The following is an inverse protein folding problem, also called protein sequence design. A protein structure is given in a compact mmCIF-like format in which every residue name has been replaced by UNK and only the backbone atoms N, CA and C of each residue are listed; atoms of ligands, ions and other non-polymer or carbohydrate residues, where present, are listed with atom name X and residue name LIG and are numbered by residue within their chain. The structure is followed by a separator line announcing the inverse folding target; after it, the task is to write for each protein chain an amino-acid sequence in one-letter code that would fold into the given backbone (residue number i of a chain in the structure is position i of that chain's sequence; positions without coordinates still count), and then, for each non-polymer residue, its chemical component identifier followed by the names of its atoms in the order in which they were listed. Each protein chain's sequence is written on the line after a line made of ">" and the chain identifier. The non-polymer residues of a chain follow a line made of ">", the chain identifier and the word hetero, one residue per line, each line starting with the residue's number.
data_IF_045917304853
#
_entry.id   IF_045917304853
#
_cell.length_a   1.000
_cell.length_b   1.000
_cell.length_c   1.000
_cell.angle_alpha   90.00
_cell.angle_beta   90.00
_cell.angle_gamma   90.00
#
_symmetry.space_group_name_H-M   'P 1'
#
loop_
_entity.id
_entity.type
_entity.pdbx_description
1 polymer ?
#
# COMPACT_ATOMS: atom_id res chain seq x y z
N UNK A 1 17.87 3.16 -5.10
CA UNK A 1 18.82 3.79 -5.35
C UNK A 1 19.18 4.82 -5.03
N UNK A 2 18.31 5.10 -3.51
CA UNK A 2 18.84 6.15 -2.54
C UNK A 2 20.22 5.66 -1.95
N UNK A 3 20.58 4.62 -1.56
CA UNK A 3 21.53 3.90 -1.17
C UNK A 3 23.03 3.59 -2.01
N UNK A 4 22.48 3.68 -3.34
CA UNK A 4 23.42 3.97 -4.61
C UNK A 4 24.21 5.36 -4.39
N UNK A 5 23.50 6.24 -3.96
CA UNK A 5 23.19 7.91 -4.16
C UNK A 5 24.31 8.34 -3.05
N UNK A 6 24.00 7.82 -1.86
CA UNK A 6 24.82 8.10 -0.55
C UNK A 6 26.38 7.68 -0.28
N UNK A 7 26.54 6.18 -0.78
CA UNK A 7 27.81 5.80 -1.38
C UNK A 7 28.59 6.31 -2.34
N UNK A 8 28.18 7.66 -3.01
CA UNK A 8 29.09 8.58 -3.97
C UNK A 8 28.93 9.75 -3.26
N UNK A 9 28.90 10.19 -1.86
CA UNK A 9 28.99 11.33 -1.25
C UNK A 9 28.50 12.71 -1.51
N UNK A 10 27.49 12.06 -2.14
CA UNK A 10 26.64 13.46 -2.45
C UNK A 10 25.60 13.62 -1.55
N UNK A 11 25.45 14.03 -0.61
CA UNK A 11 24.51 14.77 0.57
C UNK A 11 23.05 15.33 -0.09
N UNK A 12 22.24 14.49 -0.74
CA UNK A 12 21.18 14.97 -1.05
C UNK A 12 20.28 13.75 -0.17
N UNK A 13 19.33 14.99 0.16
CA UNK A 13 18.34 14.69 1.34
C UNK A 13 17.67 13.68 0.69
N UNK A 14 16.55 12.47 1.28
CA UNK A 14 16.05 11.32 0.80
C UNK A 14 14.84 12.02 0.34
N UNK A 15 13.91 13.54 0.49
CA UNK A 15 12.98 14.04 0.18
C UNK A 15 13.34 14.68 -1.64
N UNK A 16 14.49 15.15 -1.24
CA UNK A 16 14.93 15.45 -3.05
C UNK A 16 15.24 14.11 -4.11
N UNK A 17 15.75 13.19 -3.34
CA UNK A 17 15.80 12.15 -4.43
C UNK A 17 14.17 11.93 -4.56
N UNK A 18 13.39 11.45 -3.60
CA UNK A 18 12.10 11.00 -4.24
C UNK A 18 11.35 12.29 -4.74
N UNK A 19 11.33 13.59 -4.75
CA UNK A 19 11.26 14.74 -5.77
C UNK A 19 11.24 14.22 -6.71
N UNK A 20 12.83 14.06 -7.16
CA UNK A 20 13.32 14.03 -8.38
C UNK A 20 12.81 12.58 -9.36
N UNK A 21 12.76 11.86 -8.23
CA UNK A 21 11.85 10.32 -9.05
C UNK A 21 10.86 10.54 -9.64
N UNK A 22 9.79 11.24 -8.51
CA UNK A 22 8.32 11.41 -8.81
C UNK A 22 8.43 12.19 -10.10
N UNK A 23 8.92 13.63 -10.25
CA UNK A 23 9.08 14.09 -11.72
C UNK A 23 9.58 12.64 -13.11
N UNK A 24 10.46 11.76 -12.59
CA UNK A 24 10.56 11.15 -14.04
C UNK A 24 9.26 10.09 -14.56
N UNK A 25 8.38 10.32 -13.63
CA UNK A 25 7.61 9.45 -13.69
C UNK A 25 5.94 10.24 -14.52
N UNK A 26 5.23 9.86 -15.50
CA UNK A 26 4.03 10.57 -15.57
C UNK A 26 2.97 9.98 -14.08
N UNK A 27 2.48 11.14 -14.43
CA UNK A 27 0.68 11.20 -13.84
C UNK A 27 -0.06 10.26 -13.61
N UNK A 28 0.04 8.87 -12.59
CA UNK A 28 -0.45 7.59 -12.73
C UNK A 28 -1.98 8.27 -13.59
N UNK A 29 -2.46 7.55 -14.13
CA UNK A 29 -3.61 7.79 -15.03
C UNK A 29 -4.99 6.92 -14.19
N UNK A 30 -6.16 6.98 -13.98
CA UNK A 30 -7.93 6.15 -13.36
C UNK A 30 -7.43 4.84 -14.01
N UNK A 31 -7.59 4.67 -15.55
CA UNK A 31 -6.90 3.74 -16.33
C UNK A 31 -6.01 2.83 -15.84
N UNK A 32 -5.29 2.96 -15.43
CA UNK A 32 -4.39 2.19 -14.97
C UNK A 32 -3.85 1.44 -13.69
N UNK A 33 -4.83 2.11 -12.46
CA UNK A 33 -5.16 1.69 -11.39
C UNK A 33 -5.99 0.80 -11.95
N UNK A 34 -7.61 0.60 -12.94
CA UNK A 34 -7.90 -0.12 -12.97
C UNK A 34 -7.76 -1.50 -13.67
N UNK A 35 -6.70 -1.30 -14.47
CA UNK A 35 -5.83 -2.20 -14.96
C UNK A 35 -5.06 -3.18 -13.72
N UNK A 36 -4.89 -2.32 -13.14
CA UNK A 36 -3.68 -3.26 -11.62
C UNK A 36 -4.66 -3.95 -11.04
N UNK A 37 -5.97 -3.59 -10.62
CA UNK A 37 -6.82 -4.03 -10.02
C UNK A 37 -7.02 -4.99 -10.80
N UNK A 38 -7.65 -5.10 -12.13
CA UNK A 38 -7.97 -6.44 -13.02
C UNK A 38 -7.29 -7.53 -12.84
N UNK A 39 -5.95 -7.32 -13.21
CA UNK A 39 -4.88 -8.14 -12.76
C UNK A 39 -4.64 -8.93 -11.43
N UNK A 40 -4.92 -7.79 -10.24
CA UNK A 40 -5.23 -8.25 -9.23
C UNK A 40 -6.17 -9.30 -8.57
N UNK A 41 -7.29 -8.89 -9.55
CA UNK A 41 -8.53 -10.14 -9.65
C UNK A 41 -8.41 -11.19 -10.54
N UNK A 42 -7.79 -11.25 -11.18
CA UNK A 42 -7.26 -12.28 -12.39
C UNK A 42 -6.09 -13.30 -11.71
N UNK A 43 -5.38 -12.95 -11.01
CA UNK A 43 -4.67 -13.48 -10.08
C UNK A 43 -5.16 -14.43 -9.09
N UNK A 44 -6.16 -14.01 -8.26
CA UNK A 44 -6.87 -14.26 -7.11
C UNK A 44 -7.78 -15.64 -7.98
N UNK A 45 -8.44 -15.15 -9.28
CA UNK A 45 -9.50 -16.12 -9.43
C UNK A 45 -8.40 -17.61 -10.37
N UNK A 46 -7.27 -17.36 -11.15
CA UNK A 46 -6.05 -18.05 -11.59
C UNK A 46 -4.75 -18.16 -11.17
N UNK A 47 -4.78 -18.74 -9.79
CA UNK A 47 -3.52 -18.60 -9.07
C UNK A 47 -2.69 -19.36 -10.08
N UNK A 48 -1.26 -18.16 -10.57
CA UNK A 48 0.09 -18.36 -11.05
C UNK A 48 1.08 -18.47 -10.17
N UNK A 49 1.74 -19.55 -10.30
CA UNK A 49 2.91 -19.78 -9.79
C UNK A 49 3.60 -18.86 -9.60
N UNK A 50 3.88 -17.84 -10.42
CA UNK A 50 5.16 -17.45 -10.71
C UNK A 50 4.98 -15.89 -9.30
N UNK A 51 5.77 -15.42 -9.15
CA UNK A 51 6.05 -14.44 -7.96
C UNK A 51 5.70 -12.80 -9.01
N UNK A 52 5.07 -12.00 -8.50
CA UNK A 52 4.26 -10.99 -8.89
C UNK A 52 5.37 -9.88 -9.20
N UNK A 53 6.51 -10.13 -8.31
CA UNK A 53 7.82 -9.56 -9.20
C UNK A 53 8.45 -9.84 -10.49
N UNK A 54 8.42 -11.02 -10.55
CA UNK A 54 8.74 -11.50 -12.18
C UNK A 54 8.54 -10.86 -13.15
N UNK A 55 6.82 -10.37 -12.46
CA UNK A 55 6.37 -9.44 -13.88
C UNK A 55 6.15 -8.14 -13.47
N UNK A 56 6.51 -7.94 -12.27
CA UNK A 56 6.42 -5.84 -11.95
C UNK A 56 7.83 -5.76 -11.31
N UNK A 57 8.98 -5.63 -12.27
CA UNK A 57 10.53 -5.20 -11.41
C UNK A 57 9.95 -3.99 -11.66
N UNK A 58 9.56 -3.04 -10.90
CA UNK A 58 9.72 -1.50 -11.32
C UNK A 58 9.78 -0.79 -10.12
N UNK A 59 10.18 -0.33 -9.44
CA UNK A 59 10.73 0.26 -8.20
C UNK A 59 9.00 0.54 -7.74
N UNK A 60 8.46 0.36 -6.71
CA UNK A 60 7.26 0.81 -6.00
C UNK A 60 7.23 1.63 -5.38
N UNK A 61 6.08 3.07 -6.12
CA UNK A 61 6.15 3.85 -5.00
C UNK A 61 4.46 4.46 -5.38
N UNK A 62 4.20 3.20 -4.91
CA UNK A 62 2.45 3.80 -4.78
C UNK A 62 2.46 4.04 -3.66
N UNK A 63 1.68 5.21 -3.04
CA UNK A 63 0.97 6.10 -2.03
C UNK A 63 -0.23 6.12 -2.17
N UNK A 64 -0.84 5.34 -1.07
CA UNK A 64 -2.64 6.03 -0.60
C UNK A 64 -2.95 7.07 -0.11
N UNK A 65 -1.87 7.80 0.53
CA UNK A 65 -2.16 8.96 1.62
C UNK A 65 -1.47 9.60 1.62
N UNK A 66 -1.57 10.82 2.06
CA UNK A 66 -0.58 12.17 2.26
C UNK A 66 0.92 11.83 3.19
N UNK A 67 1.11 11.58 2.99
CA UNK A 67 2.51 11.41 4.34
C UNK A 67 2.84 13.22 4.95
N UNK A 68 2.53 14.33 4.50
CA UNK A 68 2.66 15.39 4.96
C UNK A 68 1.78 15.98 6.03
N UNK A 69 0.69 15.37 6.43
CA UNK A 69 -0.02 15.45 7.49
C UNK A 69 0.56 14.81 8.63
N UNK A 70 -0.01 16.19 9.63
CA UNK A 70 0.70 15.66 10.79
C UNK A 70 0.23 14.34 11.83
N UNK A 71 -0.96 13.96 11.45
CA UNK A 71 -1.58 12.50 11.57
C UNK A 71 -0.58 11.74 11.10
N UNK A 72 0.18 11.63 10.19
CA UNK A 72 0.96 10.52 9.43
C UNK A 72 2.08 10.04 10.67
N UNK A 73 2.48 11.47 12.06
CA UNK A 73 3.11 10.68 12.94
C UNK A 73 2.70 10.07 14.29
N UNK A 74 1.63 9.98 14.23
CA UNK A 74 0.52 9.54 15.15
C UNK A 74 0.12 8.13 14.83
N UNK A 75 -0.69 7.71 13.87
CA UNK A 75 -1.87 6.93 12.99
C UNK A 75 -0.85 5.98 12.65
N UNK A 76 -0.80 4.64 13.59
CA UNK A 76 0.29 3.42 12.72
C UNK A 76 -0.53 2.87 11.67
N UNK A 77 -1.15 3.19 11.12
CA UNK A 77 -2.29 2.50 9.92
C UNK A 77 -1.79 3.52 9.01
N UNK A 78 -1.32 5.08 8.96
CA UNK A 78 -1.35 5.99 8.04
C UNK A 78 -1.70 5.61 6.65
N UNK A 79 -0.59 4.85 6.34
CA UNK A 79 -0.53 4.33 5.12
C UNK A 79 -1.41 3.86 4.40
N UNK A 80 -2.64 3.33 4.80
CA UNK A 80 -3.90 2.80 4.28
C UNK A 80 -4.80 2.97 4.53
N UNK A 81 -4.66 4.61 5.32
CA UNK A 81 -6.10 5.19 6.57
C UNK A 81 -6.85 5.79 5.02
N UNK A 82 -6.80 6.31 4.10
CA UNK A 82 -7.39 6.55 2.50
C UNK A 82 -8.52 5.98 2.04
N UNK A 83 -7.98 4.21 2.12
CA UNK A 83 -8.69 3.08 1.95
C UNK A 83 -10.03 2.59 2.60
N UNK A 84 -8.77 2.42 4.42
CA UNK A 84 -9.81 2.66 5.53
C UNK A 84 -11.24 3.16 5.40
N UNK A 85 -11.09 4.80 5.12
CA UNK A 85 -12.12 5.44 5.02
C UNK A 85 -13.17 5.07 4.01
N UNK A 86 -12.73 5.34 2.73
CA UNK A 86 -13.38 4.65 1.74
C UNK A 86 -14.37 3.48 2.35
N UNK A 87 -13.53 2.29 2.79
CA UNK A 87 -14.23 1.23 2.73
C UNK A 87 -15.64 1.34 3.81
N UNK A 88 -14.84 2.04 4.86
CA UNK A 88 -15.64 2.25 6.39
C UNK A 88 -17.16 3.07 5.36
N UNK A 89 -16.73 4.31 4.91
CA UNK A 89 -17.80 4.96 4.14
C UNK A 89 -18.94 4.11 3.66
N UNK A 90 -17.97 3.52 2.88
CA UNK A 90 -18.73 2.71 1.84
C UNK A 90 -19.87 1.69 2.22
N UNK A 91 -19.69 1.03 3.22
CA UNK A 91 -20.17 0.02 3.45
C UNK A 91 -20.98 0.45 4.50
N UNK A 92 -20.83 1.07 5.57
CA UNK A 92 -22.15 2.28 6.57
C UNK A 92 -22.94 2.99 5.81
N UNK A 93 -22.61 3.43 4.23
CA UNK A 93 -23.94 3.35 3.32
C UNK A 93 -24.33 3.04 2.54
N UNK A 94 -24.11 1.64 2.36
CA UNK A 94 -24.70 0.71 1.63
C UNK A 94 -25.12 -0.61 2.14
N UNK A 95 -24.30 -1.23 3.15
CA UNK A 95 -24.34 -2.43 4.10
C UNK A 95 -25.66 -2.07 4.83
N UNK A 96 -26.96 -2.75 4.70
CA UNK A 96 -28.15 -3.55 5.86
C UNK A 96 -27.72 -4.52 6.71
N UNK A 97 -27.26 -3.70 8.09
CA UNK A 97 -26.79 -4.89 9.02
C UNK A 97 -28.14 -5.67 9.32
N UNK A 98 -27.62 -7.12 9.40
CA UNK A 98 -28.67 -7.97 9.88
C UNK A 98 -29.36 -7.90 11.70
N UNK A 99 -30.05 -8.49 11.96
CA UNK A 99 -30.32 -8.96 13.18
C UNK A 99 -29.46 -9.30 13.84
N UNK A 100 -28.55 -10.59 13.46
CA UNK A 100 -27.17 -10.69 14.42
C UNK A 100 -26.50 -11.11 13.87
N UNK A 101 -25.23 -10.47 14.30
CA UNK A 101 -23.77 -10.25 13.67
C UNK A 101 -22.57 -10.85 14.47
N UNK A 102 -21.81 -11.59 13.62
CA UNK A 102 -20.87 -12.26 14.61
C UNK A 102 -19.63 -11.34 14.64
N UNK A 103 -18.45 -10.74 15.42
CA UNK A 103 -17.38 -10.82 14.83
C UNK A 103 -16.36 -11.78 15.09
N UNK A 104 -15.11 -11.38 14.76
CA UNK A 104 -14.41 -12.54 14.71
C UNK A 104 -12.69 -11.43 14.43
N UNK A 105 -11.66 -12.26 14.36
CA UNK A 105 -10.66 -11.27 14.20
C UNK A 105 -9.90 -12.41 12.91
N UNK A 106 -8.81 -11.40 12.19
CA UNK A 106 -8.42 -11.79 10.72
C UNK A 106 -7.11 -11.16 10.60
N UNK A 107 -6.06 -12.45 10.36
CA UNK A 107 -4.96 -11.67 10.51
C UNK A 107 -3.93 -11.58 8.95
N UNK A 108 -3.81 -10.57 8.14
CA UNK A 108 -3.36 -10.61 7.01
C UNK A 108 -1.74 -11.11 7.10
N UNK A 109 -1.26 -12.06 6.40
CA UNK A 109 -0.01 -12.10 6.79
C UNK A 109 1.16 -11.55 6.33
N UNK A 110 1.95 -10.94 7.22
CA UNK A 110 3.43 -10.04 6.50
C UNK A 110 4.63 -10.21 6.84
N UNK A 111 5.33 -10.50 6.26
CA UNK A 111 6.79 -10.73 7.02
C UNK A 111 7.93 -9.44 6.93
N UNK A 112 7.10 -8.25 6.63
CA UNK A 112 7.93 -7.10 6.14
C UNK A 112 8.53 -6.51 7.86
N UNK A 113 9.61 -6.34 7.95
CA UNK A 113 10.30 -5.51 9.06
C UNK A 113 9.47 -4.08 9.18
N UNK A 114 9.21 -3.73 7.92
CA UNK A 114 8.47 -2.01 7.96
C UNK A 114 6.90 -2.18 8.50
N UNK A 115 6.27 -3.24 8.53
CA UNK A 115 5.36 -3.51 9.19
C UNK A 115 5.13 -2.84 10.53
N UNK A 116 5.09 -2.09 11.04
CA UNK A 116 5.17 -1.69 12.55
C UNK A 116 3.45 -2.45 13.38
N UNK A 117 2.57 -2.63 12.87
CA UNK A 117 1.50 -3.59 13.70
C UNK A 117 1.45 -4.65 13.29
N UNK A 118 2.71 -5.94 12.66
CA UNK A 118 2.49 -7.06 12.43
C UNK A 118 2.63 -7.76 13.91
N UNK A 119 1.83 -8.75 14.13
CA UNK A 119 1.98 -10.01 15.34
C UNK A 119 2.04 -10.84 15.04
N UNK A 120 2.30 -11.80 16.12
CA UNK A 120 3.09 -13.48 15.76
C UNK A 120 1.75 -14.09 16.88
N UNK A 121 0.48 -14.69 16.21
CA UNK A 121 -0.33 -15.48 16.53
C UNK A 121 0.54 -17.17 17.12
N UNK A 122 0.17 -17.28 18.04
CA UNK A 122 1.32 -18.59 18.79
C UNK A 122 0.21 -19.63 18.33
N UNK A 123 -0.81 -19.31 18.17
CA UNK A 123 -1.93 -20.98 17.81
C UNK A 123 -1.78 -21.82 16.40
#
# INVERSE_FOLDING_TARGET
>A
MYQKKMTQNVDVSKNEVMVMETKRHEQIKALEIIHGIGLLVARMLCPHNRRLADHWATTTNLYLTDNTDLKSETNRAWKVRSVVDALQETFTREYQMPSVLSFDEAMIPSRSRYNGTRQFMKD
#
